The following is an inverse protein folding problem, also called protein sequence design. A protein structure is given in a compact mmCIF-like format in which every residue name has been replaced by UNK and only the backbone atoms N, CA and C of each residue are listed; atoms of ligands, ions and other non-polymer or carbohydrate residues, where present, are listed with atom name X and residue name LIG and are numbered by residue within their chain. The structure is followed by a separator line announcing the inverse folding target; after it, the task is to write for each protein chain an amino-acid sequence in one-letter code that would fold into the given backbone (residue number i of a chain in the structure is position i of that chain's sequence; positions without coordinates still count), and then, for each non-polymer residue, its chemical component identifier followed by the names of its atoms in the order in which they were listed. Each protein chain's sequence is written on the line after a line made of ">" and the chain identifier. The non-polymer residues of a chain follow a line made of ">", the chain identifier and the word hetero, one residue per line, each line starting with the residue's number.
data_IF_629321295169
#
_entry.id   IF_629321295169
#
_cell.length_a   1.000
_cell.length_b   1.000
_cell.length_c   1.000
_cell.angle_alpha   90.00
_cell.angle_beta   90.00
_cell.angle_gamma   90.00
#
_symmetry.space_group_name_H-M   'P 1'
#
loop_
_entity.id
_entity.type
_entity.pdbx_description
1 polymer ?
#
# COMPACT_ATOMS: atom_id res chain seq x y z
N UNK A 1 55.82 -6.80 -32.32
CA UNK A 1 55.14 -7.86 -31.84
C UNK A 1 54.01 -8.21 -32.39
N UNK A 2 53.76 -9.87 -33.17
CA UNK A 2 52.36 -10.16 -33.54
C UNK A 2 52.10 -11.21 -32.71
N UNK A 3 50.95 -10.92 -32.25
CA UNK A 3 50.55 -12.29 -31.40
C UNK A 3 50.42 -13.54 -32.25
N UNK A 4 50.85 -14.98 -31.53
CA UNK A 4 50.82 -16.04 -31.75
C UNK A 4 49.26 -16.51 -32.36
N UNK A 5 49.06 -17.36 -33.63
CA UNK A 5 47.39 -18.29 -33.14
C UNK A 5 47.26 -18.49 -32.37
N UNK A 6 47.75 -19.45 -31.48
CA UNK A 6 47.35 -19.66 -30.27
C UNK A 6 46.99 -19.12 -28.76
N UNK A 7 47.46 -17.76 -28.99
CA UNK A 7 46.90 -17.13 -27.67
C UNK A 7 45.91 -15.87 -28.47
N UNK A 8 45.68 -15.81 -29.44
CA UNK A 8 44.31 -15.59 -30.20
C UNK A 8 43.21 -16.19 -30.02
N UNK A 9 43.30 -17.21 -30.08
CA UNK A 9 42.62 -18.63 -29.49
C UNK A 9 41.88 -18.68 -28.22
N UNK A 10 42.93 -18.47 -27.25
CA UNK A 10 42.71 -18.23 -25.60
C UNK A 10 41.97 -17.37 -25.79
N UNK A 11 42.37 -16.21 -25.90
CA UNK A 11 41.31 -14.70 -25.77
C UNK A 11 39.88 -14.93 -26.60
N UNK A 12 39.46 -16.03 -27.81
CA UNK A 12 38.21 -16.18 -28.41
C UNK A 12 37.71 -16.76 -27.34
N UNK A 13 38.38 -18.00 -26.61
CA UNK A 13 37.19 -18.65 -25.68
C UNK A 13 37.21 -17.85 -24.34
N UNK A 14 38.12 -17.30 -23.68
CA UNK A 14 37.69 -16.11 -22.32
C UNK A 14 36.54 -15.30 -23.26
N UNK A 15 36.85 -14.56 -24.46
CA UNK A 15 35.76 -13.88 -24.58
C UNK A 15 34.06 -14.44 -24.75
N UNK A 16 34.37 -15.45 -25.17
CA UNK A 16 32.97 -16.58 -25.06
C UNK A 16 32.49 -16.60 -24.01
N UNK A 17 33.47 -16.75 -23.15
CA UNK A 17 33.17 -17.57 -21.44
C UNK A 17 32.38 -16.28 -20.50
N UNK A 18 33.32 -15.01 -21.07
CA UNK A 18 32.66 -13.89 -20.72
C UNK A 18 30.95 -13.22 -21.19
N UNK A 19 30.61 -13.91 -22.39
CA UNK A 19 29.58 -13.75 -22.88
C UNK A 19 28.75 -14.02 -22.24
N UNK A 20 28.96 -15.90 -22.27
CA UNK A 20 27.86 -16.33 -21.45
C UNK A 20 27.30 -16.17 -20.19
N UNK A 21 28.77 -15.87 -19.44
CA UNK A 21 28.25 -15.19 -18.20
C UNK A 21 27.49 -13.61 -17.48
N UNK A 22 27.64 -12.83 -19.05
CA UNK A 22 26.71 -11.96 -18.90
C UNK A 22 25.10 -12.66 -19.57
N UNK A 23 25.21 -13.25 -20.69
CA UNK A 23 24.04 -13.52 -20.80
C UNK A 23 23.28 -14.16 -19.63
N UNK A 24 23.67 -15.16 -18.99
CA UNK A 24 23.38 -15.86 -17.49
C UNK A 24 23.01 -14.68 -16.47
N UNK A 25 23.55 -13.27 -16.45
CA UNK A 25 23.35 -12.65 -15.65
C UNK A 25 22.15 -12.00 -15.64
N UNK A 26 21.84 -11.70 -17.30
CA UNK A 26 21.08 -10.81 -17.57
C UNK A 26 19.52 -11.52 -17.93
N UNK A 27 19.75 -13.05 -17.65
CA UNK A 27 18.28 -13.95 -17.57
C UNK A 27 17.78 -13.66 -16.08
N UNK A 28 19.23 -14.27 -15.46
CA UNK A 28 18.66 -14.24 -14.19
C UNK A 28 18.16 -12.76 -13.03
N UNK A 29 18.48 -11.89 -13.89
CA UNK A 29 17.81 -9.93 -13.59
C UNK A 29 16.42 -10.04 -14.16
N UNK A 30 16.34 -10.80 -15.40
CA UNK A 30 15.16 -10.57 -15.81
C UNK A 30 14.13 -11.41 -15.52
N UNK A 31 14.56 -13.08 -15.07
CA UNK A 31 13.42 -14.13 -14.15
C UNK A 31 13.07 -13.05 -12.46
N UNK A 32 14.45 -12.79 -12.25
CA UNK A 32 13.58 -12.21 -11.14
C UNK A 32 12.63 -10.74 -10.90
N UNK A 33 12.94 -9.78 -12.05
CA UNK A 33 11.76 -8.82 -12.29
C UNK A 33 10.53 -9.24 -12.22
N UNK A 34 10.34 -11.07 -13.06
CA UNK A 34 9.01 -11.17 -14.18
C UNK A 34 8.43 -12.00 -12.70
N UNK A 35 9.26 -12.29 -11.49
CA UNK A 35 8.84 -12.92 -10.00
C UNK A 35 8.35 -11.39 -9.42
N UNK A 36 9.20 -10.78 -9.41
CA UNK A 36 8.66 -9.55 -8.86
C UNK A 36 7.21 -8.80 -8.97
N UNK A 37 6.91 -8.98 -10.60
CA UNK A 37 5.64 -9.01 -10.51
C UNK A 37 4.05 -9.59 -10.92
N UNK A 38 4.71 -10.85 -10.89
CA UNK A 38 3.68 -11.73 -10.34
C UNK A 38 3.71 -11.99 -9.05
N UNK A 39 3.89 -11.73 -8.49
CA UNK A 39 4.61 -11.49 -6.69
C UNK A 39 3.32 -10.04 -6.15
N UNK A 40 3.64 -8.48 -6.48
CA UNK A 40 2.68 -7.46 -6.83
C UNK A 40 1.29 -7.83 -7.42
N UNK A 41 1.15 -8.35 -8.65
CA UNK A 41 0.09 -9.11 -8.94
C UNK A 41 -0.52 -10.18 -7.99
N UNK A 42 -0.34 -10.78 -7.10
CA UNK A 42 -0.83 -12.12 -5.90
C UNK A 42 -1.09 -10.76 -4.97
N UNK A 43 0.24 -10.01 -4.89
CA UNK A 43 -0.58 -9.29 -3.61
C UNK A 43 -1.54 -8.16 -3.58
N UNK A 44 -1.77 -8.17 -4.96
CA UNK A 44 -3.25 -6.93 -4.75
C UNK A 44 -4.42 -7.73 -4.94
N UNK A 45 -4.23 -8.69 -5.90
CA UNK A 45 -5.30 -9.92 -5.75
C UNK A 45 -5.97 -10.21 -4.32
N UNK A 46 -4.99 -10.76 -3.36
CA UNK A 46 -5.43 -10.98 -2.60
C UNK A 46 -5.70 -9.90 -1.83
N UNK A 47 -4.96 -8.51 -1.55
CA UNK A 47 -5.57 -7.45 -0.95
C UNK A 47 -7.69 -7.08 -0.87
N UNK A 48 -7.13 -7.23 -2.81
CA UNK A 48 -9.17 -6.66 -3.10
C UNK A 48 -10.03 -7.87 -2.26
N UNK A 49 -9.69 -9.35 -2.50
CA UNK A 49 -10.31 -10.35 -2.10
C UNK A 49 -10.57 -10.16 -0.41
N UNK A 50 -9.53 -9.87 0.58
CA UNK A 50 -9.54 -9.83 1.52
C UNK A 50 -10.30 -8.23 1.46
N UNK A 51 -10.48 -7.50 1.24
CA UNK A 51 -11.38 -6.22 0.84
C UNK A 51 -12.54 -6.14 1.04
N UNK A 52 -12.95 -7.27 0.05
CA UNK A 52 -14.07 -8.01 -0.17
C UNK A 52 -14.90 -8.97 0.84
N UNK A 53 -14.13 -9.76 0.90
CA UNK A 53 -14.60 -10.67 2.39
C UNK A 53 -14.88 -9.58 3.75
N UNK A 54 -14.26 -8.61 4.24
CA UNK A 54 -14.31 -7.44 5.13
C UNK A 54 -15.66 -6.84 5.09
N UNK A 55 -15.30 -6.22 3.92
CA UNK A 55 -16.80 -5.62 2.95
C UNK A 55 -17.92 -6.28 3.77
N UNK A 56 -18.11 -7.93 3.01
CA UNK A 56 -19.45 -8.50 3.24
C UNK A 56 -19.79 -8.70 4.83
N UNK A 57 -18.45 -9.24 5.38
CA UNK A 57 -18.96 -8.93 7.13
C UNK A 57 -19.46 -8.02 7.66
N UNK A 58 -18.68 -7.15 7.12
CA UNK A 58 -19.19 -6.13 8.25
C UNK A 58 -21.00 -5.63 7.95
N UNK A 59 -21.34 -5.43 6.83
CA UNK A 59 -22.33 -5.37 6.21
C UNK A 59 -23.43 -6.74 7.22
N UNK A 60 -22.82 -7.68 7.19
CA UNK A 60 -23.86 -9.16 7.78
C UNK A 60 -23.76 -8.76 8.98
N UNK A 61 -22.87 -8.17 9.93
CA UNK A 61 -23.02 -7.78 11.14
C UNK A 61 -24.03 -6.44 11.64
N UNK A 62 -23.52 -5.44 10.57
CA UNK A 62 -24.41 -4.39 10.48
C UNK A 62 -25.44 -4.83 10.64
N UNK A 63 -26.59 -5.40 9.29
CA UNK A 63 -27.63 -5.68 9.57
C UNK A 63 -28.24 -6.44 10.69
N UNK A 64 -27.12 -7.49 10.95
CA UNK A 64 -27.90 -8.36 12.34
C UNK A 64 -27.83 -7.57 13.80
N UNK A 65 -26.86 -6.41 13.51
CA UNK A 65 -27.36 -5.31 14.50
C UNK A 65 -28.48 -4.16 14.76
N UNK A 66 -29.13 -4.19 13.39
CA UNK A 66 -29.84 -3.53 13.26
C UNK A 66 -31.41 -3.98 13.30
N UNK A 67 -31.04 -5.52 13.26
CA UNK A 67 -32.04 -5.99 13.42
C UNK A 67 -32.21 -6.68 15.53
N UNK A 68 -31.46 -6.69 15.63
CA UNK A 68 -31.12 -6.84 17.24
C UNK A 68 -31.81 -5.44 17.38
N UNK A 69 -31.33 -4.09 17.27
CA UNK A 69 -31.70 -3.07 17.82
C UNK A 69 -33.37 -2.64 17.13
N UNK A 70 -34.55 -3.35 16.22
CA UNK A 70 -35.57 -2.82 16.18
C UNK A 70 -36.61 -2.72 17.07
N UNK A 71 -36.47 -4.00 17.86
CA UNK A 71 -37.36 -3.68 18.54
C UNK A 71 -37.39 -2.73 19.69
N UNK A 72 -36.01 -2.57 20.43
CA UNK A 72 -36.09 -1.04 21.28
C UNK A 72 -36.53 0.32 20.67
N UNK A 73 -36.49 -0.01 19.31
CA UNK A 73 -37.36 1.23 18.53
C UNK A 73 -38.46 1.13 18.10
N UNK A 74 -38.89 0.29 18.34
CA UNK A 74 -40.32 0.00 18.03
C UNK A 74 -41.69 0.94 18.52
N UNK A 75 -41.81 0.84 19.86
CA UNK A 75 -42.23 1.55 20.54
C UNK A 75 -42.60 3.50 20.23
N UNK A 76 -41.08 3.94 20.08
CA UNK A 76 -40.86 4.99 19.52
C UNK A 76 -41.36 5.19 18.14
N UNK A 77 -40.86 4.52 17.34
CA UNK A 77 -41.40 5.05 16.00
C UNK A 77 -42.91 4.77 15.69
N UNK A 78 -43.56 4.10 17.35
CA UNK A 78 -44.87 4.11 17.10
C UNK A 78 -45.51 5.10 17.85
N UNK A 79 -44.89 6.09 17.71
CA UNK A 79 -45.78 7.16 18.70
C UNK A 79 -45.89 7.18 20.19
N UNK A 80 -45.41 5.60 20.63
CA UNK A 80 -46.31 4.92 22.28
C UNK A 80 -44.69 5.54 23.08
N UNK A 81 -43.73 5.75 22.83
CA UNK A 81 -42.31 5.66 23.39
C UNK A 81 -41.35 6.72 23.49
N UNK A 82 -40.98 7.03 24.84
CA UNK A 82 -39.69 7.63 24.72
C UNK A 82 -38.35 7.14 23.77
N UNK A 83 -37.57 8.37 23.30
CA UNK A 83 -36.48 7.84 22.09
C UNK A 83 -35.90 6.88 23.02
N UNK A 84 -35.16 6.07 22.26
CA UNK A 84 -34.44 4.68 22.56
C UNK A 84 -33.13 5.16 23.14
N UNK A 85 -32.81 6.26 22.68
CA UNK A 85 -31.08 7.29 23.38
C UNK A 85 -31.67 7.78 24.41
N UNK A 86 -33.02 7.99 25.06
CA UNK A 86 -33.35 9.17 26.25
C UNK A 86 -33.20 8.29 27.76
N UNK A 87 -33.19 6.86 27.81
CA UNK A 87 -32.71 6.36 29.00
C UNK A 87 -31.94 7.34 30.01
N UNK A 88 -32.59 7.14 31.26
CA UNK A 88 -31.92 7.79 32.39
C UNK A 88 -30.94 7.35 33.20
N UNK A 89 -29.71 7.19 32.19
CA UNK A 89 -28.85 6.16 33.44
C UNK A 89 -27.54 6.96 32.33
N UNK A 90 -27.42 8.49 32.01
CA UNK A 90 -26.49 9.09 32.51
C UNK A 90 -25.79 9.08 33.25
N UNK A 91 -24.35 8.38 33.67
CA UNK A 91 -23.29 9.11 35.15
C UNK A 91 -22.88 10.45 34.59
N UNK A 92 -22.85 11.32 36.12
CA UNK A 92 -22.73 12.68 35.38
C UNK A 92 -21.39 12.54 35.04
N UNK A 93 -21.81 13.77 33.81
CA UNK A 93 -21.15 14.76 32.46
C UNK A 93 -20.37 14.91 33.77
N UNK A 94 -18.59 14.38 33.00
CA UNK A 94 -17.49 15.02 34.35
C UNK A 94 -17.14 16.40 33.70
N UNK A 95 -17.68 17.64 34.70
CA UNK A 95 -17.19 18.85 34.57
C UNK A 95 -16.56 19.25 33.18
N UNK A 96 -17.08 20.56 32.19
CA UNK A 96 -16.07 21.02 31.44
C UNK A 96 -14.90 21.46 31.76
N UNK A 97 -13.55 20.71 31.49
CA UNK A 97 -12.27 20.97 32.03
C UNK A 97 -12.73 22.17 30.83
N UNK A 98 -12.18 23.53 31.78
CA UNK A 98 -11.23 25.04 31.28
C UNK A 98 -9.86 24.31 30.69
N UNK A 99 -9.98 25.14 29.73
CA UNK A 99 -8.20 25.61 28.57
C UNK A 99 -7.44 26.51 29.94
N UNK A 100 -6.41 25.64 30.70
CA UNK A 100 -5.55 26.69 31.35
C UNK A 100 -4.81 27.40 30.40
N UNK A 101 -4.10 28.21 30.42
CA UNK A 101 -2.98 28.64 29.64
C UNK A 101 -2.05 28.97 30.51
N UNK A 102 -0.58 28.38 30.26
CA UNK A 102 0.94 28.73 29.99
C UNK A 102 1.45 27.80 32.02
N UNK A 103 2.16 27.66 31.81
CA UNK A 103 3.87 27.91 31.94
C UNK A 103 4.49 27.12 31.77
N UNK A 104 6.25 27.32 31.27
CA UNK A 104 7.09 26.16 31.46
C UNK A 104 7.93 25.95 32.36
N UNK A 105 8.30 24.90 32.63
CA UNK A 105 9.66 25.09 33.27
C UNK A 105 9.98 23.24 33.62
N UNK A 106 11.63 22.64 33.31
CA UNK A 106 12.10 21.85 33.11
C UNK A 106 11.99 21.10 34.34
N UNK A 107 12.83 19.95 34.72
CA UNK A 107 13.43 19.07 33.89
C UNK A 107 13.33 17.96 34.65
N UNK A 108 14.28 16.71 33.79
CA UNK A 108 15.64 15.21 34.32
C UNK A 108 14.88 14.31 34.27
N UNK A 109 15.26 13.56 32.51
CA UNK A 109 16.31 12.39 32.94
C UNK A 109 15.14 11.09 33.23
N UNK A 110 15.12 10.56 32.22
CA UNK A 110 14.29 9.33 32.11
C UNK A 110 15.72 8.24 32.94
N UNK A 111 15.42 7.12 33.78
CA UNK A 111 16.71 6.62 34.74
C UNK A 111 16.59 5.00 33.76
N UNK A 112 18.07 4.56 33.24
CA UNK A 112 17.81 3.01 32.74
C UNK A 112 18.47 2.31 33.74
N UNK A 113 17.54 1.06 34.02
CA UNK A 113 18.31 0.03 35.03
C UNK A 113 18.42 -1.18 33.90
N UNK A 114 19.76 -1.75 33.97
CA UNK A 114 19.63 -3.21 33.17
C UNK A 114 19.52 -4.70 33.39
N UNK A 115 19.70 -5.73 32.82
CA UNK A 115 19.70 -6.59 33.06
C UNK A 115 18.93 -7.59 34.06
N UNK A 116 17.81 -8.35 33.12
CA UNK A 116 17.55 -9.88 33.18
C UNK A 116 17.63 -10.89 31.76
N UNK A 117 17.99 -11.77 31.81
CA UNK A 117 18.57 -12.51 30.67
C UNK A 117 16.90 -12.80 29.66
N UNK A 118 17.36 -13.65 28.99
CA UNK A 118 16.44 -14.38 28.05
C UNK A 118 14.62 -14.15 27.57
N UNK A 119 14.54 -13.94 26.91
CA UNK A 119 13.88 -14.61 25.72
C UNK A 119 14.04 -13.89 24.32
N UNK A 120 14.11 -15.17 23.20
CA UNK A 120 13.79 -15.42 21.98
C UNK A 120 12.65 -14.38 21.86
N UNK A 121 12.75 -13.55 20.50
CA UNK A 121 11.40 -12.70 19.95
C UNK A 121 11.78 -12.06 18.89
N UNK A 122 12.77 -12.03 17.37
CA UNK A 122 12.84 -11.63 16.09
C UNK A 122 11.17 -10.76 15.99
N UNK A 123 11.31 -10.21 16.25
CA UNK A 123 10.23 -8.85 15.49
C UNK A 123 10.86 -7.58 15.09
N UNK A 124 11.00 -7.77 14.10
CA UNK A 124 11.59 -6.41 13.02
C UNK A 124 11.41 -6.25 12.03
N UNK A 125 11.04 -7.74 10.94
CA UNK A 125 10.34 -7.84 9.95
C UNK A 125 9.33 -7.11 9.10
N UNK A 126 8.12 -6.55 10.61
CA UNK A 126 7.34 -5.43 9.91
C UNK A 126 7.47 -4.42 9.07
N UNK A 127 8.03 -3.61 10.05
CA UNK A 127 8.26 -1.69 9.94
C UNK A 127 9.10 -2.04 8.45
N UNK A 128 10.29 -2.56 8.67
CA UNK A 128 10.79 -2.51 7.39
C UNK A 128 10.36 -2.77 5.76
N UNK A 129 9.17 -3.64 5.72
CA UNK A 129 9.10 -4.23 4.80
C UNK A 129 7.94 -3.29 4.49
N UNK A 130 6.65 -2.83 5.63
CA UNK A 130 5.99 -1.73 4.86
C UNK A 130 6.85 -0.15 4.75
N UNK A 131 8.37 -0.15 5.32
CA UNK A 131 8.90 1.30 5.01
C UNK A 131 8.73 1.03 3.50
N UNK A 132 9.59 -0.22 3.23
CA UNK A 132 9.96 -0.26 1.89
C UNK A 132 8.98 -0.47 0.58
N UNK A 133 7.70 -1.01 1.47
CA UNK A 133 6.42 -0.63 0.06
C UNK A 133 5.99 0.48 -0.27
N UNK A 134 5.84 1.26 1.24
CA UNK A 134 5.69 3.00 1.15
C UNK A 134 6.36 3.73 0.43
N UNK A 135 8.06 3.61 0.48
CA UNK A 135 9.32 3.61 -0.78
C UNK A 135 8.60 3.42 -2.04
N UNK A 136 8.26 1.99 -2.44
CA UNK A 136 8.00 1.62 -3.86
C UNK A 136 7.08 2.71 -4.40
N UNK A 137 5.75 2.33 -3.35
CA UNK A 137 4.50 3.08 -4.13
C UNK A 137 4.94 4.53 -4.07
N UNK A 138 5.82 5.12 -3.51
CA UNK A 138 5.60 6.96 -3.66
C UNK A 138 6.42 6.72 -5.08
N UNK A 139 7.33 5.80 -5.26
CA UNK A 139 8.26 5.84 -6.57
C UNK A 139 7.29 5.47 -7.90
N UNK A 140 6.52 4.18 -7.62
CA UNK A 140 5.94 4.24 -8.62
C UNK A 140 5.03 5.60 -9.29
N UNK A 141 4.85 6.08 -8.68
CA UNK A 141 3.96 7.66 -8.10
C UNK A 141 4.25 8.40 -9.29
N UNK A 142 5.39 8.67 -8.94
CA UNK A 142 6.26 9.90 -9.48
C UNK A 142 6.63 9.51 -10.56
N UNK A 143 6.88 8.19 -11.07
CA UNK A 143 7.19 7.79 -12.82
C UNK A 143 6.03 7.42 -13.50
N UNK A 144 4.55 7.43 -12.82
CA UNK A 144 3.62 8.10 -13.90
C UNK A 144 3.49 9.29 -14.12
N UNK A 145 3.80 9.82 -13.37
CA UNK A 145 3.44 11.71 -13.06
C UNK A 145 4.06 12.01 -14.32
N UNK A 146 4.92 11.44 -14.56
CA UNK A 146 6.25 11.75 -15.49
C UNK A 146 5.90 11.54 -17.36
N UNK A 147 4.83 10.89 -17.26
CA UNK A 147 4.33 10.29 -18.61
C UNK A 147 3.60 11.55 -19.22
N UNK A 148 4.59 11.80 -20.53
CA UNK A 148 3.54 13.07 -21.16
C UNK A 148 2.34 12.67 -21.53
N UNK A 149 1.26 13.01 -21.39
CA UNK A 149 -0.49 13.42 -21.69
C UNK A 149 0.06 12.91 -22.97
N UNK A 150 0.05 11.82 -23.75
CA UNK A 150 0.08 11.97 -25.48
C UNK A 150 -1.89 11.86 -25.90
N UNK A 151 -2.29 13.04 -26.03
CA UNK A 151 -3.54 13.20 -26.35
C UNK A 151 -2.99 12.43 -27.96
N UNK A 152 -4.00 11.81 -28.60
CA UNK A 152 -4.12 11.86 -29.76
C UNK A 152 -4.34 12.84 -30.86
N UNK A 153 -3.67 12.82 -32.30
CA UNK A 153 -4.20 14.17 -32.68
C UNK A 153 -5.39 14.13 -33.80
N UNK A 154 -6.11 15.17 -33.51
CA UNK A 154 -7.48 15.18 -33.89
C UNK A 154 -7.25 15.26 -35.67
N UNK A 155 -7.66 13.97 -35.85
CA UNK A 155 -7.52 13.93 -37.49
C UNK A 155 -8.74 15.01 -38.11
N UNK A 156 -8.71 15.82 -38.22
CA UNK A 156 -9.05 17.78 -38.95
C UNK A 156 -10.03 16.10 -40.67
N UNK A 157 -11.16 16.30 -40.56
CA UNK A 157 -11.86 15.89 -42.01
C UNK A 157 -11.30 17.00 -43.08
N UNK A 158 -11.40 16.34 -44.36
CA UNK A 158 -10.97 16.93 -45.66
C UNK A 158 -12.45 18.03 -46.01
N UNK A 159 -12.22 19.22 -46.37
CA UNK A 159 -13.33 19.85 -46.39
C UNK A 159 -13.92 19.60 -48.21
N UNK A 160 -15.25 19.84 -48.39
CA UNK A 160 -15.89 18.93 -49.62
C UNK A 160 -15.06 20.33 -50.86
N UNK A 161 -15.07 19.46 -51.63
CA UNK A 161 -14.46 20.64 -53.05
C UNK A 161 -15.93 21.29 -53.84
N UNK A 162 -15.48 22.08 -54.11
CA UNK A 162 -16.83 23.09 -55.12
C UNK A 162 -17.63 21.89 -56.33
N UNK A 163 -18.61 22.65 -56.40
CA UNK A 163 -19.86 21.67 -57.45
C UNK A 163 -18.92 22.02 -59.20
N UNK A 164 -18.62 21.51 -59.68
CA UNK A 164 -18.35 21.85 -61.21
C UNK A 164 -19.68 22.03 -61.66
N UNK A 165 -19.50 23.01 -63.38
CA UNK A 165 -20.46 23.91 -63.80
C UNK A 165 -21.45 22.82 -64.84
#
# INVERSE_FOLDING_TARGET
>A
MSASVPEHQELLDRHEYILGRRAELLEQMQSHREQMKIQRKQQVEESEAARHRNSTLLQTRYWASVEESIPAWEHFLLGKGPHPADCPGQPPRRAKQKPSTAKNQGSCSIPHPGATDQIDGRKDGGQKVESDNKSVMRALRLLNSQQPTTSPPSHKAPSPGPPCP
#
